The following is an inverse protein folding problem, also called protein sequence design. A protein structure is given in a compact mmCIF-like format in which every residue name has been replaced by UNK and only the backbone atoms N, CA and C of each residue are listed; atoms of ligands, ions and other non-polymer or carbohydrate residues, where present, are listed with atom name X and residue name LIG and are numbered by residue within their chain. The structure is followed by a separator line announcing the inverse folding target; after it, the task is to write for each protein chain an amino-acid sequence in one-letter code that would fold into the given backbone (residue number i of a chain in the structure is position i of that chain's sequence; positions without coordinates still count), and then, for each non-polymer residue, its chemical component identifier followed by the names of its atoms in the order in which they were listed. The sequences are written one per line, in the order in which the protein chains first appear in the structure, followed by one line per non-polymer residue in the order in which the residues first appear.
data_IF_330753930262
#
_entry.id   IF_330753930262
#
_cell.length_a   1.000
_cell.length_b   1.000
_cell.length_c   1.000
_cell.angle_alpha   90.00
_cell.angle_beta   90.00
_cell.angle_gamma   90.00
#
_symmetry.space_group_name_H-M   'P 1'
#
loop_
_entity.id
_entity.type
_entity.pdbx_description
1 polymer ?
#
# COMPACT_ATOMS: atom_id res chain seq x y z
N UNK A 1 -18.42 3.89 22.09
CA UNK A 1 -17.61 4.11 20.00
C UNK A 1 -17.18 3.12 20.00
N UNK A 2 -17.20 2.54 18.79
CA UNK A 2 -16.69 1.37 18.44
C UNK A 2 -14.98 1.41 18.37
N UNK A 3 -14.49 2.42 18.46
CA UNK A 3 -13.29 2.42 18.72
C UNK A 3 -12.58 1.94 20.13
N UNK A 4 -13.73 2.42 21.17
CA UNK A 4 -12.71 2.15 22.19
C UNK A 4 -13.11 0.66 22.98
N UNK A 5 -14.14 0.08 21.70
CA UNK A 5 -13.91 -1.74 21.77
C UNK A 5 -12.82 -2.39 21.33
N UNK A 6 -12.21 -2.01 20.65
CA UNK A 6 -10.44 -2.43 19.76
C UNK A 6 -9.46 -1.63 20.23
N UNK A 7 -9.42 -1.03 21.36
CA UNK A 7 -8.23 -0.11 21.42
C UNK A 7 -7.55 1.16 20.50
N UNK A 8 -8.78 1.60 19.73
CA UNK A 8 -8.16 2.34 18.73
C UNK A 8 -8.13 3.55 19.30
N UNK A 9 -7.99 4.75 18.60
CA UNK A 9 -7.85 5.94 19.23
C UNK A 9 -8.23 6.67 17.96
N UNK A 10 -8.95 8.04 18.59
CA UNK A 10 -9.69 8.78 18.02
C UNK A 10 -9.10 10.22 18.21
N UNK A 11 -8.58 10.66 16.93
CA UNK A 11 -7.97 12.24 16.72
C UNK A 11 -9.23 13.07 16.35
N UNK A 12 -8.50 14.31 16.77
CA UNK A 12 -9.77 15.60 16.05
C UNK A 12 -8.97 16.21 15.95
N UNK A 13 -9.74 17.00 14.47
CA UNK A 13 -9.11 18.13 14.14
C UNK A 13 -9.39 19.40 14.77
N UNK A 14 -8.42 20.37 14.14
CA UNK A 14 -8.70 22.15 14.72
C UNK A 14 -9.76 22.36 15.22
N UNK A 15 -10.83 21.81 14.75
CA UNK A 15 -12.36 22.91 15.04
C UNK A 15 -12.98 21.73 15.67
N UNK A 16 -12.04 20.84 16.51
CA UNK A 16 -12.99 20.01 17.44
C UNK A 16 -13.91 18.18 16.22
N UNK A 17 -13.93 18.81 15.51
CA UNK A 17 -14.57 17.56 14.45
C UNK A 17 -13.94 15.84 14.24
N UNK A 18 -14.13 14.89 14.26
CA UNK A 18 -13.81 13.74 13.93
C UNK A 18 -12.66 13.82 13.00
N UNK A 19 -11.05 13.98 13.28
CA UNK A 19 -10.17 13.58 12.00
C UNK A 19 -9.84 12.12 11.41
N UNK A 20 -10.33 11.23 12.42
CA UNK A 20 -10.13 9.72 12.29
C UNK A 20 -9.85 9.15 13.23
N UNK A 21 -10.09 7.46 13.16
CA UNK A 21 -9.92 6.29 13.95
C UNK A 21 -8.30 5.77 13.46
N UNK A 22 -7.74 5.59 14.36
CA UNK A 22 -6.30 5.23 14.65
C UNK A 22 -5.82 4.08 15.19
N UNK A 23 -5.33 2.84 14.64
CA UNK A 23 -4.31 2.15 14.97
C UNK A 23 -3.16 2.30 15.63
N UNK A 24 -3.05 2.00 17.09
CA UNK A 24 -1.71 2.07 17.97
C UNK A 24 -0.65 0.91 17.81
N UNK A 25 0.25 1.04 17.40
CA UNK A 25 1.79 0.13 16.82
C UNK A 25 2.93 0.88 18.32
N UNK A 26 2.99 -0.28 19.18
CA UNK A 26 4.21 0.58 20.41
C UNK A 26 5.24 -0.18 19.66
N UNK A 27 6.90 0.89 20.03
CA UNK A 27 8.16 0.47 19.86
C UNK A 27 8.52 -1.02 19.97
N UNK A 28 8.94 -1.15 18.93
CA UNK A 28 9.70 -2.38 18.63
C UNK A 28 11.03 -2.09 18.12
N UNK A 29 11.60 -3.08 18.18
CA UNK A 29 13.23 -3.30 17.25
C UNK A 29 12.83 -3.82 16.02
N UNK A 30 14.02 -3.58 15.16
CA UNK A 30 13.68 -4.77 14.55
C UNK A 30 13.88 -6.19 14.34
N UNK A 31 14.72 -6.40 15.14
CA UNK A 31 15.46 -7.79 15.73
C UNK A 31 14.09 -8.58 16.00
N UNK A 32 12.99 -7.68 16.75
CA UNK A 32 11.94 -8.35 16.92
C UNK A 32 10.80 -9.05 15.71
N UNK A 33 10.97 -7.70 14.67
CA UNK A 33 10.10 -8.21 13.45
C UNK A 33 10.70 -9.33 12.85
N UNK A 34 11.93 -9.27 12.25
CA UNK A 34 13.14 -10.57 11.91
C UNK A 34 13.83 -10.58 12.69
N UNK A 35 14.77 -11.96 12.93
CA UNK A 35 15.77 -12.19 13.56
C UNK A 35 17.31 -11.62 12.60
N UNK A 36 17.01 -11.56 11.64
CA UNK A 36 17.91 -11.09 10.78
C UNK A 36 18.16 -9.95 10.31
N UNK A 37 17.66 -9.07 10.68
CA UNK A 37 17.46 -7.44 11.16
C UNK A 37 18.41 -6.54 12.49
N UNK A 38 18.92 -6.07 12.51
CA UNK A 38 19.61 -5.54 13.82
C UNK A 38 18.48 -4.98 14.91
N UNK A 39 19.15 -5.38 15.75
CA UNK A 39 18.46 -4.70 17.39
C UNK A 39 18.38 -3.48 17.37
N UNK A 40 18.21 -2.64 16.77
CA UNK A 40 17.95 -1.49 17.20
C UNK A 40 16.70 -0.81 16.75
N UNK A 41 16.47 -0.15 17.57
CA UNK A 41 14.37 0.62 17.20
C UNK A 41 14.26 0.49 15.64
N UNK A 42 13.04 0.12 15.51
CA UNK A 42 12.48 0.52 14.01
C UNK A 42 12.24 2.00 13.50
N UNK A 43 13.03 1.90 12.24
CA UNK A 43 13.05 3.49 11.54
C UNK A 43 11.51 3.95 12.08
N UNK A 44 10.41 3.35 11.51
CA UNK A 44 9.07 3.89 11.63
C UNK A 44 8.92 5.06 13.25
N UNK A 45 9.99 4.08 14.19
CA UNK A 45 9.11 5.00 15.55
C UNK A 45 10.57 6.30 15.74
N UNK A 46 11.04 6.29 15.10
CA UNK A 46 12.48 7.12 15.59
C UNK A 46 12.06 8.60 14.24
N UNK A 47 11.44 9.82 14.45
CA UNK A 47 11.27 10.86 13.91
C UNK A 47 12.06 12.10 14.64
N UNK A 48 12.98 12.66 13.68
CA UNK A 48 13.73 13.75 14.05
C UNK A 48 14.96 13.53 14.96
N UNK A 49 15.58 12.31 14.82
CA UNK A 49 16.00 11.26 15.80
C UNK A 49 15.60 11.09 17.01
N UNK A 50 14.45 11.16 17.35
CA UNK A 50 13.97 10.85 18.60
C UNK A 50 12.86 10.19 18.66
N UNK A 51 12.81 8.94 19.61
CA UNK A 51 12.18 7.70 19.53
C UNK A 51 10.74 7.94 19.74
N UNK A 52 10.01 7.36 18.73
CA UNK A 52 8.71 7.65 19.89
C UNK A 52 7.86 6.28 20.55
N UNK A 53 7.40 6.12 21.55
CA UNK A 53 6.75 5.28 22.14
C UNK A 53 5.79 4.33 21.63
N UNK A 54 5.44 4.90 20.43
CA UNK A 54 4.48 4.40 20.04
C UNK A 54 4.22 5.46 18.13
N UNK A 55 3.36 4.54 17.73
CA UNK A 55 3.04 5.07 15.92
C UNK A 55 1.17 4.62 16.06
N UNK A 56 0.55 5.97 15.32
CA UNK A 56 -0.84 5.72 15.06
C UNK A 56 -0.75 6.07 13.74
N UNK A 57 -1.36 4.69 13.16
CA UNK A 57 -1.59 4.65 11.76
C UNK A 57 -3.13 4.60 11.36
N UNK A 58 -3.65 5.63 10.63
CA UNK A 58 -5.35 5.41 10.27
C UNK A 58 -5.77 3.97 10.07
N UNK A 59 -6.54 3.82 10.73
CA UNK A 59 -7.60 2.60 10.96
C UNK A 59 -7.93 2.66 9.17
N UNK A 60 -8.20 3.54 8.40
CA UNK A 60 -8.48 3.35 7.39
C UNK A 60 -8.10 4.17 6.55
N UNK A 61 -8.39 3.94 5.10
CA UNK A 61 -7.33 5.18 3.97
C UNK A 61 -7.85 6.40 3.58
N UNK A 62 -7.22 7.04 3.54
CA UNK A 62 -7.80 8.78 3.46
C UNK A 62 -8.97 8.95 3.11
N UNK A 63 -10.09 9.66 3.28
CA UNK A 63 -11.24 9.46 2.71
C UNK A 63 -12.20 11.24 2.55
N UNK A 64 -12.75 11.49 2.21
CA UNK A 64 -13.78 12.94 1.44
C UNK A 64 -14.98 12.72 2.49
N UNK A 65 -15.23 13.27 3.71
CA UNK A 65 -16.84 12.96 3.94
C UNK A 65 -17.25 14.09 4.00
N UNK A 66 -17.01 15.42 3.37
CA UNK A 66 -17.20 16.98 2.64
C UNK A 66 -16.47 17.32 1.88
N UNK A 67 -17.29 18.34 1.49
CA UNK A 67 -16.51 19.23 0.14
C UNK A 67 -15.20 19.91 0.30
N UNK A 68 -14.63 19.83 1.52
CA UNK A 68 -13.61 20.60 2.70
C UNK A 68 -12.47 19.92 1.99
N UNK A 69 -11.43 20.94 2.68
CA UNK A 69 -10.15 20.93 2.37
C UNK A 69 -9.25 19.26 3.14
N UNK A 70 -9.91 19.00 4.25
CA UNK A 70 -9.52 18.20 4.92
C UNK A 70 -9.62 16.88 4.47
N UNK A 71 -8.63 15.36 4.65
CA UNK A 71 -9.11 14.33 4.69
C UNK A 71 -9.01 13.27 5.96
N UNK A 72 -10.50 12.23 5.98
CA UNK A 72 -10.47 12.06 7.47
C UNK A 72 -10.39 10.43 7.13
N UNK A 73 -9.61 9.75 8.60
CA UNK A 73 -9.91 8.34 8.50
C UNK A 73 -10.63 7.60 9.20
N UNK A 74 -11.73 7.12 8.41
CA UNK A 74 -12.92 6.93 8.99
C UNK A 74 -13.65 5.85 7.93
N UNK A 75 -14.63 4.83 8.69
CA UNK A 75 -15.25 3.86 8.28
C UNK A 75 -16.39 4.18 6.79
N UNK A 76 -16.53 3.36 5.97
CA UNK A 76 -17.81 3.92 5.51
C UNK A 76 -17.80 4.96 4.16
N UNK A 77 -15.95 5.60 4.73
CA UNK A 77 -15.97 7.05 3.80
C UNK A 77 -15.42 6.30 2.48
N UNK A 78 -15.38 6.87 1.21
CA UNK A 78 -15.17 6.62 -0.07
C UNK A 78 -13.35 7.39 0.00
N UNK A 79 -12.48 6.41 -0.24
CA UNK A 79 -11.43 6.48 -0.53
C UNK A 79 -10.96 8.21 -1.02
N UNK A 80 -10.21 8.81 -1.33
CA UNK A 80 -9.65 9.78 -1.88
C UNK A 80 -8.95 9.08 -2.81
N UNK A 81 -8.93 9.95 -4.37
CA UNK A 81 -8.93 9.59 -5.86
C UNK A 81 -8.64 10.98 -6.35
N UNK A 82 -8.00 10.50 -7.69
CA UNK A 82 -7.65 11.71 -8.36
C UNK A 82 -7.29 12.83 -7.69
N UNK A 83 -6.07 12.77 -7.79
CA UNK A 83 -5.12 13.76 -6.82
C UNK A 83 -3.43 13.06 -6.68
N UNK A 84 -2.82 13.94 -6.88
CA UNK A 84 -1.12 14.42 -6.75
C UNK A 84 -0.81 14.29 -5.45
N UNK A 85 -0.13 13.56 -5.39
CA UNK A 85 1.10 13.06 -4.16
C UNK A 85 0.83 14.20 -3.15
N UNK A 86 1.32 15.64 -3.78
CA UNK A 86 1.58 16.82 -2.82
C UNK A 86 0.10 17.18 -1.80
N UNK A 87 -0.85 17.34 -2.87
CA UNK A 87 -2.26 17.81 -2.76
C UNK A 87 -2.62 16.38 -1.66
N UNK A 88 -2.43 15.12 -1.81
CA UNK A 88 -2.57 14.15 -1.08
C UNK A 88 -2.01 14.76 0.11
N UNK A 89 -0.80 14.89 0.37
CA UNK A 89 -0.16 14.79 1.97
C UNK A 89 -0.52 16.41 1.96
N UNK A 90 -0.81 17.12 1.57
CA UNK A 90 -0.85 18.67 2.18
C UNK A 90 -2.28 18.70 2.62
N UNK A 91 -3.33 17.83 2.19
CA UNK A 91 -5.00 17.62 2.90
C UNK A 91 -4.61 16.59 3.61
N UNK A 92 -4.07 15.89 4.02
CA UNK A 92 -3.93 14.85 5.19
C UNK A 92 -3.25 16.00 6.66
N UNK A 93 -2.48 16.61 5.89
CA UNK A 93 -1.59 17.54 7.50
C UNK A 93 -2.73 18.52 7.76
N UNK A 94 -3.69 19.18 6.87
CA UNK A 94 -4.73 20.01 7.24
C UNK A 94 -5.54 19.43 8.45
N UNK A 95 -5.63 18.29 8.90
CA UNK A 95 -6.30 18.08 9.87
C UNK A 95 -5.90 18.62 11.04
N UNK A 96 -4.50 18.55 10.89
CA UNK A 96 -3.67 19.10 12.53
C UNK A 96 -3.44 18.11 13.33
N UNK A 97 -3.09 18.57 14.69
CA UNK A 97 -3.03 17.30 15.89
C UNK A 97 -1.62 16.21 15.18
N UNK A 98 -0.78 16.96 14.84
CA UNK A 98 0.53 15.92 14.11
C UNK A 98 0.14 14.97 13.25
N UNK A 99 -1.02 14.63 12.24
CA UNK A 99 -1.58 14.11 11.05
C UNK A 99 -0.27 14.87 10.41
N UNK A 100 0.11 13.93 9.62
CA UNK A 100 0.91 13.54 8.64
C UNK A 100 0.48 12.01 7.84
N UNK A 101 1.32 12.13 6.45
CA UNK A 101 1.38 10.78 5.51
C UNK A 101 1.53 9.47 5.97
N UNK A 102 0.79 8.63 5.78
CA UNK A 102 1.87 6.98 5.93
C UNK A 102 3.46 7.21 5.25
N UNK A 103 4.31 6.61 5.82
CA UNK A 103 5.42 6.84 5.36
C UNK A 103 6.05 5.44 5.15
N UNK A 104 7.36 5.52 4.29
CA UNK A 104 7.94 4.03 3.53
C UNK A 104 8.26 3.27 5.16
N UNK A 105 8.80 3.54 5.85
CA UNK A 105 9.54 3.39 7.46
C UNK A 105 7.83 2.69 7.96
N UNK A 106 6.56 2.98 7.91
CA UNK A 106 5.36 2.97 8.62
C UNK A 106 5.36 1.69 7.93
N UNK A 107 5.04 1.56 6.79
CA UNK A 107 4.74 0.70 5.09
C UNK A 107 5.55 -0.72 5.19
N UNK A 108 6.70 -0.59 6.05
CA UNK A 108 7.99 -1.44 6.10
C UNK A 108 7.78 -2.50 7.56
N UNK A 109 7.29 -1.64 8.61
CA UNK A 109 7.39 -1.48 9.67
C UNK A 109 5.69 -2.89 9.42
N UNK A 110 4.54 -2.59 8.69
CA UNK A 110 3.66 -3.41 8.49
C UNK A 110 3.69 -4.63 8.05
N UNK A 111 4.32 -4.24 6.71
CA UNK A 111 5.09 -5.50 6.05
C UNK A 111 5.66 -6.40 7.15
N UNK A 112 6.86 -6.33 7.49
CA UNK A 112 7.66 -6.92 8.84
C UNK A 112 6.77 -7.73 9.84
N UNK A 113 5.74 -6.71 10.54
CA UNK A 113 4.81 -7.46 10.79
C UNK A 113 3.72 -8.77 10.38
N UNK A 114 3.23 -8.05 9.34
CA UNK A 114 2.99 -9.41 8.52
C UNK A 114 3.81 -10.48 7.99
N UNK A 115 4.82 -10.56 8.05
CA UNK A 115 5.78 -11.58 7.70
C UNK A 115 5.74 -12.35 8.89
N UNK A 116 5.81 -11.38 10.15
CA UNK A 116 6.57 -12.55 11.33
C UNK A 116 5.23 -13.46 11.41
N UNK A 117 3.62 -12.53 11.54
CA UNK A 117 2.89 -13.26 11.95
C UNK A 117 2.44 -14.36 11.12
N UNK A 118 2.68 -14.87 9.38
CA UNK A 118 2.42 -15.24 8.71
C UNK A 118 0.95 -15.03 7.91
N UNK A 119 0.79 -13.58 8.00
CA UNK A 119 -0.24 -12.59 7.72
C UNK A 119 -0.45 -12.85 6.59
N UNK A 120 -1.64 -13.68 5.64
CA UNK A 120 -2.02 -12.78 3.75
C UNK A 120 -2.69 -12.20 4.29
N UNK A 121 -2.93 -10.75 3.58
CA UNK A 121 -4.27 -10.23 3.59
C UNK A 121 -4.76 -10.09 1.93
N UNK A 122 -5.69 -10.02 2.01
CA UNK A 122 -6.84 -9.61 1.09
C UNK A 122 -7.03 -8.37 0.67
N UNK A 123 -8.12 -7.87 -0.41
CA UNK A 123 -8.58 -6.69 -0.55
C UNK A 123 -9.28 -6.30 -2.25
N UNK A 124 -9.75 -5.02 -1.95
CA UNK A 124 -10.22 -5.04 -3.00
C UNK A 124 -9.31 -4.26 -4.50
N UNK A 125 -8.87 -5.84 -4.95
CA UNK A 125 -8.10 -5.98 -6.00
C UNK A 125 -8.50 -6.64 -7.77
N UNK A 126 -9.95 -6.35 -7.44
CA UNK A 126 -10.60 -6.60 -8.56
C UNK A 126 -12.25 -6.17 -9.11
N UNK A 127 -12.19 -4.35 -9.05
CA UNK A 127 -13.40 -4.10 -9.00
C UNK A 127 -14.68 -4.36 -7.82
N UNK A 128 -14.09 -4.23 -6.51
CA UNK A 128 -15.00 -4.42 -5.83
C UNK A 128 -14.73 -5.70 -4.90
N UNK A 129 -14.07 -6.50 -5.62
CA UNK A 129 -13.86 -7.94 -4.74
C UNK A 129 -12.40 -8.64 -4.40
N UNK A 130 -12.07 -9.47 -3.98
CA UNK A 130 -10.33 -10.11 -4.03
C UNK A 130 -10.88 -11.41 -5.11
N UNK A 131 -10.03 -11.75 -6.32
CA UNK A 131 -9.95 -12.16 -7.20
C UNK A 131 -9.06 -13.42 -7.10
N UNK A 132 -8.84 -13.99 -5.52
CA UNK A 132 -8.29 -15.29 -4.76
C UNK A 132 -9.38 -16.30 -5.28
N UNK A 133 -8.57 -17.77 -5.00
CA UNK A 133 -9.63 -18.59 -5.18
C UNK A 133 -10.29 -18.82 -6.93
N UNK A 134 -10.07 -17.80 -7.63
CA UNK A 134 -10.86 -17.66 -8.82
C UNK A 134 -11.66 -17.62 -8.92
N UNK A 135 -12.07 -16.64 -7.87
CA UNK A 135 -13.17 -15.14 -8.33
C UNK A 135 -13.37 -14.68 -9.29
N UNK A 136 -14.49 -14.70 -9.89
CA UNK A 136 -14.62 -13.86 -11.41
C UNK A 136 -15.98 -13.05 -10.87
N UNK A 137 -15.95 -12.09 -11.38
CA UNK A 137 -17.24 -10.56 -11.87
C UNK A 137 -17.68 -11.47 -12.76
N UNK A 138 -19.32 -11.44 -12.30
CA UNK A 138 -20.57 -11.56 -13.31
C UNK A 138 -20.59 -10.12 -14.48
N UNK A 139 -20.87 -10.70 -15.63
CA UNK A 139 -20.60 -9.65 -16.81
C UNK A 139 -21.92 -10.11 -17.43
N UNK A 140 -22.15 -8.79 -18.36
CA UNK A 140 -23.54 -9.22 -19.06
C UNK A 140 -23.21 -9.02 -20.97
N UNK A 141 -22.02 -9.91 -20.68
CA UNK A 141 -21.56 -10.35 -21.92
C UNK A 141 -22.15 -11.03 -23.47
N UNK A 142 -23.27 -11.68 -23.01
CA UNK A 142 -23.42 -12.91 -23.53
C UNK A 142 -22.82 -14.28 -23.55
N UNK A 143 -21.59 -14.26 -22.59
CA UNK A 143 -21.08 -15.58 -22.64
C UNK A 143 -21.92 -16.39 -21.85
N UNK A 144 -21.47 -17.47 -21.94
CA UNK A 144 -22.31 -19.18 -21.46
C UNK A 144 -21.87 -18.95 -19.92
N UNK A 145 -23.20 -19.29 -19.26
CA UNK A 145 -23.01 -20.05 -17.70
C UNK A 145 -23.43 -21.04 -17.65
N UNK A 146 -22.58 -22.01 -16.82
CA UNK A 146 -23.22 -22.95 -16.42
C UNK A 146 -23.78 -23.36 -15.18
N UNK A 147 -24.82 -24.69 -14.84
CA UNK A 147 -24.64 -24.26 -13.53
C UNK A 147 -23.81 -24.73 -12.59
N UNK A 148 -23.74 -24.80 -11.54
CA UNK A 148 -22.31 -24.48 -10.38
C UNK A 148 -21.64 -23.65 -10.45
N UNK A 149 -21.73 -23.49 -11.91
CA UNK A 149 -20.48 -21.85 -11.96
C UNK A 149 -20.81 -20.95 -10.99
N UNK A 150 -19.51 -20.11 -10.42
CA UNK A 150 -19.71 -18.70 -9.55
C UNK A 150 -19.34 -17.90 -9.97
N UNK A 151 -19.91 -16.45 -9.68
CA UNK A 151 -19.50 -15.05 -10.15
C UNK A 151 -20.05 -14.29 -8.58
N UNK A 152 -19.15 -13.43 -8.78
CA UNK A 152 -19.32 -12.11 -7.73
C UNK A 152 -19.96 -10.96 -8.83
N UNK A 153 -21.48 -10.16 -8.29
CA UNK A 153 -22.12 -9.31 -8.51
C UNK A 153 -22.33 -8.51 -6.93
N UNK A 154 -21.88 -7.42 -7.52
CA UNK A 154 -22.55 -6.38 -5.94
C UNK A 154 -21.21 -6.82 -4.35
N UNK A 155 -20.33 -7.59 -4.72
CA UNK A 155 -19.67 -8.22 -3.76
C UNK A 155 -19.89 -9.32 -3.12
N UNK A 156 -21.16 -9.76 -3.67
CA UNK A 156 -21.81 -11.45 -2.92
C UNK A 156 -21.39 -12.19 -4.12
N UNK A 157 -20.76 -13.16 -3.64
CA UNK A 157 -20.49 -14.36 -4.17
C UNK A 157 -21.96 -14.91 -4.66
N UNK A 158 -22.04 -15.29 -6.39
CA UNK A 158 -23.54 -16.30 -6.62
C UNK A 158 -23.46 -17.62 -7.56
N UNK A 159 -23.96 -18.26 -7.35
CA UNK A 159 -23.98 -19.84 -7.68
C UNK A 159 -25.16 -19.69 -8.76
N UNK A 160 -24.61 -19.91 -10.39
CA UNK A 160 -25.21 -20.42 -10.99
C UNK A 160 -26.05 -21.80 -10.51
N UNK A 161 -27.55 -21.55 -10.60
CA UNK A 161 -28.68 -22.73 -10.76
C UNK A 161 -28.40 -23.34 -11.84
N UNK A 162 -28.71 -22.25 -13.09
CA UNK A 162 -29.42 -23.52 -14.39
C UNK A 162 -28.47 -22.79 -15.45
N UNK A 163 -28.02 -23.34 -16.45
CA UNK A 163 -27.03 -22.75 -17.96
C UNK A 163 -28.24 -22.14 -18.46
N UNK A 164 -27.70 -21.12 -18.81
CA UNK A 164 -28.20 -19.84 -19.69
C UNK A 164 -26.80 -18.54 -20.26
N UNK A 165 -27.73 -18.27 -20.99
CA UNK A 165 -26.52 -16.78 -21.61
C UNK A 165 -26.56 -15.69 -20.43
N UNK A 166 -25.58 -15.44 -20.26
CA UNK A 166 -25.18 -13.80 -19.57
C UNK A 166 -26.02 -12.51 -20.12
N UNK A 167 -27.22 -12.38 -20.05
CA UNK A 167 -27.70 -11.04 -20.63
C UNK A 167 -28.10 -10.37 -19.30
N UNK A 168 -28.08 -9.03 -19.78
CA UNK A 168 -28.55 -8.20 -18.38
C UNK A 168 -30.03 -8.52 -18.09
N UNK A 169 -31.00 -9.17 -18.44
CA UNK A 169 -31.82 -9.55 -17.94
C UNK A 169 -32.07 -11.20 -16.98
N UNK A 170 -30.90 -11.36 -17.09
CA UNK A 170 -30.43 -12.58 -16.44
C UNK A 170 -29.11 -12.62 -15.10
N UNK A 171 -29.58 -11.18 -14.52
CA UNK A 171 -28.14 -11.01 -13.67
C UNK A 171 -28.60 -11.07 -12.76
N UNK A 172 -27.28 -11.49 -11.27
CA UNK A 172 -27.76 -12.26 -10.41
C UNK A 172 -28.36 -12.15 -8.77
N UNK A 173 -28.97 -10.51 -8.74
CA UNK A 173 -29.80 -10.16 -8.19
C UNK A 173 -31.22 -9.75 -8.38
N UNK A 174 -31.25 -10.03 -9.78
CA UNK A 174 -32.69 -9.91 -9.84
C UNK A 174 -33.25 -11.31 -10.84
N UNK A 175 -32.86 -12.16 -11.37
CA UNK A 175 -32.84 -13.64 -11.55
C UNK A 175 -33.43 -14.57 -10.55
N UNK A 176 -33.48 -14.25 -9.38
CA UNK A 176 -33.23 -15.67 -8.42
C UNK A 176 -33.86 -17.25 -8.62
N UNK A 177 -34.50 -16.91 -9.64
CA UNK A 177 -34.34 -18.90 -9.92
C UNK A 177 -32.80 -19.04 -11.08
N UNK A 178 -32.30 -17.69 -11.40
CA UNK A 178 -30.98 -18.60 -12.03
C UNK A 178 -29.92 -18.86 -11.18
N UNK A 179 -30.03 -18.10 -9.68
CA UNK A 179 -28.87 -17.37 -9.33
C UNK A 179 -29.21 -17.75 -7.85
N UNK A 180 -28.48 -18.39 -6.89
CA UNK A 180 -28.03 -18.74 -5.40
C UNK A 180 -27.24 -17.66 -4.37
N UNK A 181 -27.63 -16.63 -3.89
CA UNK A 181 -26.56 -16.08 -3.17
C UNK A 181 -25.98 -16.61 -2.17
N UNK A 182 -24.58 -16.47 -2.14
CA UNK A 182 -23.67 -17.78 -1.33
C UNK A 182 -23.73 -16.45 0.08
N UNK A 183 -21.97 -15.73 -0.04
CA UNK A 183 -21.38 -14.85 0.96
C UNK A 183 -21.06 -13.97 0.30
N UNK A 184 -21.14 -12.81 1.08
CA UNK A 184 -20.33 -11.46 0.71
C UNK A 184 -18.89 -11.51 0.99
N UNK A 185 -18.53 -11.48 -0.15
CA UNK A 185 -16.98 -11.23 -0.02
C UNK A 185 -16.09 -10.26 -0.58
N UNK A 186 -16.57 -9.38 -1.13
CA UNK A 186 -16.13 -7.95 -1.69
C UNK A 186 -16.71 -7.00 -0.41
N UNK A 187 -16.46 -5.38 -1.00
CA UNK A 187 -16.97 -4.33 -0.46
C UNK A 187 -18.07 -3.18 -0.70
N UNK A 188 -18.48 -2.71 0.19
CA UNK A 188 -19.42 -1.76 -0.39
C UNK A 188 -19.19 -0.99 -1.21
N UNK A 189 -19.85 -1.03 -2.90
CA UNK A 189 -19.29 -0.28 -4.26
C UNK A 189 -19.63 1.48 -3.58
N UNK A 190 -18.50 2.22 -3.99
CA UNK A 190 -18.54 3.53 -4.59
C UNK A 190 -18.06 4.02 -5.72
N UNK A 191 -18.50 4.95 -6.10
CA UNK A 191 -17.78 5.42 -7.69
C UNK A 191 -18.43 4.77 -8.64
N UNK A 192 -18.34 5.50 -9.94
CA UNK A 192 -19.06 5.45 -11.65
C UNK A 192 -18.45 3.97 -11.69
N UNK A 193 -18.97 3.81 -12.59
CA UNK A 193 -19.22 2.07 -12.96
C UNK A 193 -18.13 2.64 -13.90
N UNK A 194 -16.70 1.79 -14.21
CA UNK A 194 -15.45 1.91 -14.96
C UNK A 194 -16.10 1.29 -16.35
N UNK A 195 -16.78 0.40 -16.50
CA UNK A 195 -17.14 -0.45 -17.74
C UNK A 195 -18.59 -0.85 -17.63
N UNK A 196 -19.33 -1.12 -18.88
CA UNK A 196 -20.78 -1.77 -19.04
C UNK A 196 -20.65 -3.17 -19.24
N UNK A 197 -19.37 -4.07 -19.31
CA UNK A 197 -18.79 -5.09 -19.37
C UNK A 197 -19.02 -5.78 -17.67
N UNK A 198 -18.32 -5.34 -17.12
CA UNK A 198 -18.10 -5.61 -15.82
C UNK A 198 -19.02 -5.14 -14.69
N UNK A 199 -20.33 -3.73 -15.30
CA UNK A 199 -20.58 -2.91 -13.98
C UNK A 199 -20.24 -2.88 -12.44
N UNK A 200 -19.23 -2.56 -12.63
CA UNK A 200 -18.51 -2.71 -11.06
C UNK A 200 -17.93 -1.51 -10.81
N UNK A 201 -18.22 -0.85 -9.64
CA UNK A 201 -17.53 0.42 -9.33
C UNK A 201 -15.90 0.40 -8.90
N UNK A 202 -14.77 1.00 -9.27
CA UNK A 202 -13.50 0.62 -8.97
C UNK A 202 -13.52 0.53 -7.75
N UNK A 203 -14.03 1.32 -6.45
CA UNK A 203 -13.52 1.18 -4.96
C UNK A 203 -14.95 0.75 -4.51
N UNK A 204 -14.34 0.31 -3.08
CA UNK A 204 -15.29 0.06 -1.86
C UNK A 204 -15.26 1.34 -0.93
N UNK A 205 -16.06 1.68 -0.44
CA UNK A 205 -15.94 2.45 0.90
C UNK A 205 -15.25 1.75 1.53
N UNK A 206 -14.65 2.62 2.67
CA UNK A 206 -13.15 2.32 3.90
C UNK A 206 -14.02 1.07 4.43
N UNK A 207 -13.18 0.43 4.81
CA UNK A 207 -13.71 -0.75 5.90
C UNK A 207 -15.15 -1.85 6.03
N UNK A 208 -15.34 -1.73 4.20
CA UNK A 208 -16.50 -2.36 3.97
C UNK A 208 -16.46 -3.95 3.72
N UNK A 209 -14.90 -3.89 3.31
CA UNK A 209 -14.78 -5.63 3.50
C UNK A 209 -14.78 -6.41 4.62
N UNK A 210 -14.64 -7.76 3.93
CA UNK A 210 -14.93 -9.04 5.24
C UNK A 210 -13.52 -8.68 6.20
N UNK A 211 -13.29 -9.52 7.30
CA UNK A 211 -12.14 -9.15 8.25
C UNK A 211 -10.69 -9.60 7.65
N UNK A 212 -10.53 -10.57 6.56
CA UNK A 212 -9.52 -10.72 5.86
C UNK A 212 -8.65 -9.54 5.04
N UNK A 213 -9.78 -8.19 5.05
CA UNK A 213 -9.64 -7.47 4.73
C UNK A 213 -8.72 -6.16 5.08
N UNK A 214 -8.44 -6.42 6.63
CA UNK A 214 -8.07 -6.14 7.86
C UNK A 214 -6.80 -6.95 8.39
N UNK A 215 -5.67 -5.84 8.77
CA UNK A 215 -4.25 -6.40 8.94
C UNK A 215 -4.52 -7.51 10.06
N UNK A 216 -4.26 -8.97 9.93
CA UNK A 216 -4.12 -10.06 10.93
C UNK A 216 -5.91 -10.65 10.87
N UNK A 217 -6.81 -10.25 10.37
CA UNK A 217 -8.16 -10.80 10.06
C UNK A 217 -8.63 -10.10 11.20
N UNK A 218 -8.20 -9.13 11.45
CA UNK A 218 -8.75 -8.12 12.83
C UNK A 218 -9.19 -7.01 12.52
N UNK A 219 -10.66 -7.07 13.13
CA UNK A 219 -11.25 -5.83 12.44
C UNK A 219 -11.32 -4.33 13.13
N UNK A 220 -10.44 -4.87 14.50
CA UNK A 220 -9.64 -3.76 15.57
C UNK A 220 -8.69 -3.06 14.69
N UNK A 221 -8.02 -3.58 13.71
CA UNK A 221 -7.04 -3.32 13.33
C UNK A 221 -6.98 -2.62 11.94
N UNK A 222 -5.60 -2.31 11.19
CA UNK A 222 -5.83 -1.47 9.63
C UNK A 222 -6.30 -2.41 8.71
N UNK A 223 -7.65 -1.32 8.20
CA UNK A 223 -8.52 -1.79 6.99
C UNK A 223 -7.73 -1.71 5.45
N UNK A 224 -8.28 -2.37 4.25
CA UNK A 224 -7.43 -2.09 3.09
C UNK A 224 -6.65 -1.94 2.86
N UNK A 225 -5.42 -2.57 3.17
CA UNK A 225 -3.89 -2.28 3.32
C UNK A 225 -3.58 -2.67 1.38
N UNK A 226 -4.31 -3.75 1.39
CA UNK A 226 -4.28 -4.15 -0.02
C UNK A 226 -5.50 -3.94 -1.09
N UNK A 227 -5.02 -3.31 -2.21
CA UNK A 227 -6.49 -2.86 -3.28
C UNK A 227 -6.82 -1.24 -2.89
N UNK A 228 -8.06 -1.38 -3.61
CA UNK A 228 -8.83 0.32 -3.97
C UNK A 228 -7.92 0.90 -4.05
N UNK A 229 -7.29 1.51 -3.51
CA UNK A 229 -6.57 2.70 -3.88
C UNK A 229 -4.79 2.46 -3.55
N UNK A 230 -4.19 2.90 -4.23
CA UNK A 230 -2.87 2.63 -3.63
C UNK A 230 -2.50 3.41 -2.56
N UNK A 231 -1.63 3.56 -1.77
CA UNK A 231 -1.29 3.85 -0.83
C UNK A 231 0.70 4.67 -0.73
N UNK A 232 0.20 5.61 -0.88
CA UNK A 232 1.54 6.38 -0.94
C UNK A 232 2.54 6.14 -0.13
N UNK A 233 3.94 5.73 -0.12
CA UNK A 233 4.40 5.54 0.70
C UNK A 233 5.69 6.96 1.17
N UNK A 234 5.43 8.19 1.66
CA UNK A 234 5.80 9.38 1.98
C UNK A 234 7.56 8.85 2.37
N UNK A 235 8.44 9.83 1.92
CA UNK A 235 9.92 9.52 2.61
C UNK A 235 10.54 8.48 1.70
N UNK A 236 10.59 7.99 0.72
CA UNK A 236 11.52 7.35 0.04
C UNK A 236 11.02 7.58 -2.00
N UNK A 237 12.19 7.48 -2.41
CA UNK A 237 12.15 8.33 -4.07
C UNK A 237 12.92 7.42 -4.66
N UNK A 238 12.80 7.34 -5.85
CA UNK A 238 13.68 6.91 -7.01
C UNK A 238 13.81 8.26 -7.71
N UNK A 239 15.47 8.97 -8.13
CA UNK A 239 15.58 9.65 -9.23
C UNK A 239 17.15 9.44 -9.77
N UNK A 240 16.77 8.65 -11.05
CA UNK A 240 18.48 8.15 -12.01
C UNK A 240 18.09 6.68 -11.43
N UNK A 241 16.92 6.00 -10.79
CA UNK A 241 17.18 4.80 -9.90
C UNK A 241 17.89 4.72 -8.80
N UNK A 242 18.30 6.18 -8.44
CA UNK A 242 18.83 6.41 -6.90
C UNK A 242 18.19 6.02 -6.42
N UNK A 243 18.05 5.36 -4.78
CA UNK A 243 17.19 4.91 -3.77
C UNK A 243 17.61 6.27 -3.21
N UNK A 244 16.95 7.06 -3.03
CA UNK A 244 16.65 8.05 -1.82
C UNK A 244 15.63 8.33 -0.75
N UNK A 245 16.11 8.24 0.26
CA UNK A 245 14.99 8.25 1.14
C UNK A 245 15.40 9.26 2.29
N UNK A 246 14.24 9.74 3.36
CA UNK A 246 14.57 11.12 4.35
C UNK A 246 14.72 10.16 5.55
N UNK A 247 15.97 10.52 6.44
CA UNK A 247 16.43 10.04 7.75
C UNK A 247 15.41 9.17 8.39
N UNK A 248 15.64 8.15 9.21
CA UNK A 248 14.97 7.84 10.26
C UNK A 248 13.32 7.75 9.44
N UNK A 249 12.21 8.47 10.53
CA UNK A 249 10.67 8.22 9.77
C UNK A 249 10.28 9.87 9.68
N UNK A 250 11.49 10.62 9.46
CA UNK A 250 11.54 12.12 9.30
C UNK A 250 10.55 12.47 8.49
N UNK A 251 10.06 11.65 7.43
CA UNK A 251 8.81 12.19 6.89
C UNK A 251 7.51 12.01 7.28
N UNK A 252 7.39 11.50 8.51
CA UNK A 252 6.05 11.11 9.21
C UNK A 252 6.00 12.84 10.01
N UNK A 253 6.88 13.74 10.06
CA UNK A 253 6.76 15.31 10.86
C UNK A 253 5.83 16.27 9.87
N UNK A 254 4.33 16.66 10.26
CA UNK A 254 3.72 17.23 9.70
C UNK A 254 4.71 18.80 8.99
N UNK A 255 5.44 19.29 9.11
CA UNK A 255 6.41 19.92 8.73
C UNK A 255 7.04 19.85 7.86
N UNK A 256 7.51 18.49 7.90
CA UNK A 256 8.83 18.10 7.26
C UNK A 256 8.61 18.24 5.15
N UNK A 257 9.61 18.89 4.88
CA UNK A 257 9.69 19.63 3.20
C UNK A 257 9.91 18.45 2.35
N UNK A 258 8.74 17.39 2.01
CA UNK A 258 8.85 16.75 1.05
C UNK A 258 8.91 16.72 -0.25
N UNK A 259 8.97 18.24 -0.79
CA UNK A 259 9.00 18.66 -2.47
C UNK A 259 10.26 18.01 -3.20
N UNK A 260 10.57 18.17 -4.36
CA UNK A 260 11.33 17.21 -5.04
C UNK A 260 12.59 17.92 -4.76
N UNK A 261 12.56 19.44 -4.61
CA UNK A 261 13.57 19.78 -4.19
C UNK A 261 14.60 20.18 -2.87
N UNK A 262 13.49 19.46 -1.93
CA UNK A 262 14.13 19.38 -0.24
C UNK A 262 15.88 18.79 -0.01
N UNK A 263 16.55 19.37 0.45
CA UNK A 263 17.54 18.87 1.41
C UNK A 263 17.82 17.80 1.74
N UNK A 264 16.58 17.22 2.43
CA UNK A 264 16.43 16.37 3.59
C UNK A 264 16.60 14.89 2.88
N UNK A 265 16.33 14.93 1.49
CA UNK A 265 16.75 13.69 0.65
C UNK A 265 18.13 13.30 0.85
N UNK A 266 18.19 12.05 1.52
CA UNK A 266 19.52 11.29 1.21
C UNK A 266 19.74 10.05 0.38
N UNK A 267 20.51 10.03 -0.22
CA UNK A 267 21.45 8.97 -1.17
C UNK A 267 21.55 7.94 0.14
N UNK A 268 21.46 6.00 -0.19
CA UNK A 268 21.88 5.19 0.84
C UNK A 268 24.11 4.36 0.14
N UNK A 269 24.73 4.67 0.94
CA UNK A 269 25.96 4.13 0.70
C UNK A 269 26.25 3.00 1.77
N UNK A 270 26.58 2.27 0.54
CA UNK A 270 26.54 0.63 1.90
C UNK A 270 27.26 0.16 2.28
N UNK A 271 27.78 -0.07 3.21
CA UNK A 271 29.43 -0.63 3.85
C UNK A 271 29.21 -1.67 3.11
N UNK A 272 30.77 -1.92 2.84
CA UNK A 272 31.80 -3.06 1.94
C UNK A 272 31.39 -4.13 3.21
N UNK A 273 31.69 -4.45 4.27
CA UNK A 273 31.77 -5.27 5.06
C UNK A 273 30.85 -5.91 6.05
N UNK A 274 29.54 -4.97 6.03
CA UNK A 274 28.70 -5.66 6.47
C UNK A 274 27.29 -4.98 6.05
N UNK A 275 26.11 -5.07 6.66
CA UNK A 275 24.89 -5.02 6.30
C UNK A 275 24.14 -3.09 6.90
N UNK A 276 25.30 -2.54 6.81
CA UNK A 276 25.59 -1.15 7.29
C UNK A 276 25.64 0.18 6.52
N UNK A 277 25.39 0.99 6.90
CA UNK A 277 25.28 2.09 5.76
C UNK A 277 25.53 3.30 5.96
N UNK A 278 25.73 4.32 5.41
CA UNK A 278 25.54 6.00 5.38
C UNK A 278 24.63 6.78 4.92
N UNK A 279 23.83 7.72 5.06
CA UNK A 279 23.22 8.56 4.11
C UNK A 279 23.87 9.68 4.37
N UNK A 280 24.26 10.12 2.83
CA UNK A 280 24.91 11.13 1.94
C UNK A 280 23.72 11.77 1.04
N UNK A 281 25.12 12.33 0.58
CA UNK A 281 24.42 13.67 -0.33
C UNK A 281 24.02 13.00 -1.80
N UNK A 282 22.70 12.96 -2.32
CA UNK A 282 22.56 12.16 -3.20
C UNK A 282 23.42 12.42 -4.57
N UNK A 283 23.64 11.78 -5.71
CA UNK A 283 24.32 11.51 -6.47
C UNK A 283 25.58 11.22 -5.72
N UNK A 284 26.10 10.78 -4.74
CA UNK A 284 27.32 10.34 -4.14
C UNK A 284 27.90 8.99 -5.08
N UNK A 285 28.90 8.55 -5.31
CA UNK A 285 29.10 7.78 -6.01
C UNK A 285 29.32 6.05 -5.04
N UNK A 286 28.65 4.88 -5.49
CA UNK A 286 28.64 4.30 -4.80
C UNK A 286 27.14 3.82 -4.04
N UNK A 287 26.15 4.74 -3.95
CA UNK A 287 25.00 4.67 -3.36
C UNK A 287 23.92 3.89 -4.24
N UNK A 288 23.27 3.33 -3.23
CA UNK A 288 21.97 2.34 -3.74
C UNK A 288 21.17 2.45 -5.26
N UNK A 289 21.41 1.83 -6.20
CA UNK A 289 20.41 2.28 -7.07
C UNK A 289 19.10 0.38 -7.41
N UNK A 290 18.57 1.15 -8.18
CA UNK A 290 17.68 -0.22 -8.93
C UNK A 290 18.56 -0.55 -9.94
N UNK A 291 18.98 -1.40 -10.89
CA UNK A 291 19.30 -1.80 -11.89
C UNK A 291 18.95 -3.03 -12.79
N UNK A 292 18.85 -3.20 -13.65
CA UNK A 292 18.21 -4.42 -14.82
C UNK A 292 19.47 -5.28 -14.79
N UNK A 293 19.23 -6.55 -14.50
CA UNK A 293 20.06 -7.71 -14.79
C UNK A 293 19.49 -9.08 -15.08
N UNK A 294 19.73 -9.30 -16.39
CA UNK A 294 18.89 -10.61 -16.83
C UNK A 294 17.74 -10.68 -16.92
N UNK A 295 16.92 -9.36 -17.24
CA UNK A 295 15.79 -8.15 -17.12
C UNK A 295 14.65 -8.59 -16.06
N UNK A 296 15.41 -9.01 -15.13
CA UNK A 296 14.79 -8.83 -13.35
C UNK A 296 15.15 -6.98 -12.70
N UNK A 297 14.73 -6.99 -11.72
CA UNK A 297 15.17 -5.91 -10.96
C UNK A 297 16.43 -6.09 -9.89
N UNK A 298 17.07 -5.53 -10.05
CA UNK A 298 18.42 -5.93 -8.85
C UNK A 298 18.65 -4.57 -7.95
N UNK A 299 19.22 -5.06 -6.99
CA UNK A 299 19.70 -4.09 -6.02
C UNK A 299 21.29 -4.03 -5.95
N UNK A 300 21.67 -2.58 -6.73
CA UNK A 300 23.32 -2.59 -6.87
C UNK A 300 23.77 -1.15 -6.49
N UNK A 301 24.95 -0.54 -6.35
CA UNK A 301 25.37 0.38 -6.33
C UNK A 301 25.48 1.64 -7.94
N UNK A 302 24.90 0.55 -8.76
CA UNK A 302 24.58 1.81 -9.68
C UNK A 302 23.46 1.24 -10.77
N UNK A 303 23.18 2.03 -12.16
CA UNK A 303 21.98 1.91 -12.66
C UNK A 303 22.75 1.61 -14.08
N UNK A 304 23.08 0.96 -14.74
CA UNK A 304 23.43 0.63 -15.69
C UNK A 304 22.44 0.79 -16.93
N UNK A 305 21.44 0.89 -17.27
CA UNK A 305 20.16 1.15 -17.83
C UNK A 305 18.99 1.68 -17.40
N UNK A 306 18.90 3.31 -16.99
CA UNK A 306 18.22 4.00 -16.63
C UNK A 306 16.86 4.39 -17.18
N UNK A 307 16.93 3.89 -18.68
CA UNK A 307 15.35 4.18 -19.77
C UNK A 307 14.82 2.79 -19.96
N UNK A 308 15.10 1.72 -18.82
CA UNK A 308 14.83 0.02 -19.49
C UNK A 308 13.14 0.56 -19.62
N UNK A 309 12.24 1.75 -19.01
CA UNK A 309 10.90 1.61 -18.52
C UNK A 309 9.83 0.35 -18.03
N UNK A 310 9.38 0.00 -17.95
CA UNK A 310 8.70 -0.98 -16.68
C UNK A 310 9.21 -2.30 -17.22
N UNK A 311 9.81 -2.42 -15.63
CA UNK A 311 10.09 -3.57 -14.75
C UNK A 311 9.10 -4.40 -13.80
N UNK A 312 8.88 -5.57 -13.91
CA UNK A 312 8.36 -6.12 -12.74
C UNK A 312 8.83 -6.96 -12.37
N UNK A 313 9.11 -7.98 -11.24
CA UNK A 313 9.19 -9.40 -10.61
C UNK A 313 8.53 -9.49 -9.33
N UNK A 314 8.86 -10.63 -8.90
CA UNK A 314 8.25 -11.09 -7.37
C UNK A 314 9.40 -10.40 -6.29
N UNK A 315 8.29 -9.67 -5.12
CA UNK A 315 9.22 -8.80 -4.10
C UNK A 315 9.97 -9.77 -3.46
N UNK A 316 10.21 -10.79 -3.29
CA UNK A 316 10.48 -11.90 -2.30
C UNK A 316 11.86 -12.90 -3.44
N UNK A 317 11.65 -12.25 -5.02
CA UNK A 317 12.53 -12.85 -5.51
C UNK A 317 13.62 -11.57 -6.09
N UNK A 318 13.59 -10.51 -5.75
CA UNK A 318 14.61 -9.60 -5.47
C UNK A 318 15.84 -10.13 -4.96
N UNK A 319 16.91 -9.42 -5.80
CA UNK A 319 18.11 -9.99 -5.33
C UNK A 319 19.45 -8.46 -5.59
N UNK A 320 20.58 -8.92 -4.70
CA UNK A 320 21.54 -7.68 -4.81
C UNK A 320 22.20 -7.91 -5.77
N UNK A 321 23.53 -7.34 -6.13
CA UNK A 321 24.57 -7.71 -7.58
C UNK A 321 25.62 -8.26 -6.72
N UNK A 322 25.87 -9.50 -6.82
CA UNK A 322 27.05 -10.30 -5.89
C UNK A 322 27.98 -9.97 -5.38
N UNK A 323 28.74 -9.20 -6.39
CA UNK A 323 30.04 -8.91 -6.21
C UNK A 323 30.38 -7.16 -6.11
N UNK A 324 29.12 -6.79 -6.54
CA UNK A 324 29.11 -5.07 -5.96
C UNK A 324 28.34 -4.41 -4.77
N UNK A 325 27.71 -5.45 -4.26
CA UNK A 325 26.60 -5.19 -3.13
C UNK A 325 26.78 -7.04 -2.51
N UNK A 326 27.74 -6.97 -1.85
CA UNK A 326 27.58 -8.35 -0.95
C UNK A 326 27.03 -8.41 -0.08
N UNK A 327 26.67 -6.76 0.67
CA UNK A 327 26.18 -6.89 2.07
C UNK A 327 25.10 -5.76 2.15
N UNK A 328 24.00 -6.08 2.04
CA UNK A 328 22.25 -5.24 1.48
C UNK A 328 22.31 -4.81 3.03
N UNK A 329 22.49 -3.20 3.02
CA UNK A 329 22.18 -2.48 3.92
C UNK A 329 20.99 -3.37 4.46
N UNK A 330 20.64 -3.31 5.86
CA UNK A 330 19.80 -3.59 6.82
C UNK A 330 18.41 -2.39 7.04
N UNK A 331 18.41 -0.87 6.34
CA UNK A 331 17.21 -0.19 5.86
C UNK A 331 16.36 -0.56 5.21
N UNK A 332 16.91 -0.88 3.87
CA UNK A 332 16.09 -1.51 2.62
C UNK A 332 15.60 -2.46 2.96
N UNK A 333 15.60 -3.23 4.13
CA UNK A 333 14.74 -4.38 4.27
C UNK A 333 13.83 -3.85 5.42
N UNK A 334 14.38 -3.18 6.04
CA UNK A 334 13.32 -2.50 7.78
C UNK A 334 12.30 -1.54 6.48
N UNK A 335 12.68 -0.91 5.35
CA UNK A 335 11.32 0.01 5.06
C UNK A 335 10.80 -0.93 3.71
N UNK A 336 10.97 -2.13 3.87
CA UNK A 336 10.49 -3.16 3.17
C UNK A 336 10.50 -3.05 1.85
N UNK A 337 11.68 -2.43 1.30
CA UNK A 337 11.75 -2.40 -0.13
C UNK A 337 12.94 -3.62 -0.87
N UNK A 338 13.31 -4.60 0.25
CA UNK A 338 14.22 -5.54 -0.35
C UNK A 338 13.59 -6.79 0.63
N UNK A 339 13.73 -8.11 0.03
CA UNK A 339 12.63 -9.20 0.89
C UNK A 339 14.25 -9.33 2.37
N UNK A 340 13.83 -9.87 3.15
CA UNK A 340 14.51 -10.65 4.23
C UNK A 340 14.27 -11.73 3.78
N UNK A 341 15.87 -12.54 4.61
CA UNK A 341 16.42 -13.98 4.63
C UNK A 341 14.75 -14.69 4.52
N UNK A 342 14.41 -15.81 3.79
CA UNK A 342 13.32 -16.22 3.81
C UNK A 342 11.42 -16.05 3.81
N UNK A 343 11.96 -14.65 3.53
CA UNK A 343 10.36 -13.56 2.65
C UNK A 343 9.74 -14.59 1.85
N UNK A 344 8.34 -14.83 2.59
CA UNK A 344 7.59 -15.43 1.53
C UNK A 344 6.20 -14.30 1.24
N UNK A 345 6.44 -13.16 1.54
CA UNK A 345 5.30 -12.42 1.61
C UNK A 345 4.57 -12.27 0.13
N UNK A 346 3.52 -12.42 0.16
CA UNK A 346 2.54 -12.19 -1.82
C UNK A 346 3.06 -10.65 -2.21
N UNK A 347 3.60 -11.12 -2.96
CA UNK A 347 3.49 -9.57 -3.60
C UNK A 347 4.47 -9.05 -5.10
N UNK A 348 4.56 -8.05 -5.63
CA UNK A 348 5.27 -7.83 -6.75
C UNK A 348 6.89 -6.52 -6.29
N UNK A 349 7.21 -5.91 -7.22
CA UNK A 349 7.83 -5.17 -7.03
C UNK A 349 7.83 -4.57 -8.58
N UNK A 350 7.07 -3.06 -8.87
CA UNK A 350 7.30 -2.47 -9.68
C UNK A 350 7.49 -1.39 -9.95
N UNK A 351 8.81 -1.30 -11.16
CA UNK A 351 9.71 -0.08 -11.09
C UNK A 351 9.14 0.62 -12.65
N UNK A 352 9.50 2.10 -12.80
CA UNK A 352 9.18 2.31 -14.08
C UNK A 352 11.13 3.11 -13.86
N UNK A 353 11.95 2.25 -14.81
CA UNK A 353 13.63 2.91 -15.10
C UNK A 353 13.40 4.12 -16.02
N UNK A 354 13.63 5.40 -15.58
CA UNK A 354 13.67 6.32 -15.42
C UNK A 354 14.48 7.19 -15.26
N UNK A 355 15.13 8.11 -15.74
CA UNK A 355 16.47 8.95 -14.98
C UNK A 355 15.42 10.08 -14.07
N UNK A 356 13.99 10.70 -14.41
CA UNK A 356 13.02 11.51 -13.79
C UNK A 356 12.73 10.17 -12.46
N UNK A 357 12.19 11.66 -11.61
CA UNK A 357 11.71 11.41 -10.03
C UNK A 357 10.30 10.30 -9.88
N UNK A 358 10.11 9.50 -9.15
CA UNK A 358 9.45 8.57 -9.24
C UNK A 358 9.68 7.82 -7.92
N UNK A 359 7.91 7.98 -7.26
CA UNK A 359 7.71 7.70 -5.55
C UNK A 359 6.63 6.39 -5.84
N UNK A 360 6.97 5.84 -4.24
CA UNK A 360 5.99 4.63 -3.56
C UNK A 360 5.14 5.00 -4.17
N UNK A 361 4.12 3.44 -3.77
CA UNK A 361 3.17 3.22 -3.13
C UNK A 361 3.32 1.51 -3.20
N UNK A 362 1.94 1.45 -1.96
CA UNK A 362 1.75 -0.34 -1.83
C UNK A 362 0.80 -0.63 -1.87
N UNK A 363 0.65 -1.97 -2.06
CA UNK A 363 -0.49 -3.11 -1.62
C UNK A 363 -1.59 -3.34 -3.38
N UNK A 364 -1.02 -2.49 -4.08
CA UNK A 364 -1.65 -2.14 -5.32
C UNK A 364 -2.77 -1.27 -5.01
N UNK A 365 -4.24 -1.90 -6.34
CA UNK A 365 -4.87 -0.99 -6.58
C UNK A 365 -6.02 -1.96 -7.03
N UNK A 366 -7.19 -1.19 -7.26
CA UNK A 366 -8.66 -2.22 -7.49
C UNK A 366 -8.75 -2.48 -8.68
N UNK A 367 -7.79 -2.70 -9.51
CA UNK A 367 -7.44 -3.50 -10.98
C UNK A 367 -6.63 -4.57 -11.12
N UNK A 368 -5.48 -4.48 -9.99
CA UNK A 368 -3.98 -4.89 -9.59
C UNK A 368 -4.29 -6.76 -10.05
N UNK A 369 -5.23 -7.20 -9.62
CA UNK A 369 -5.67 -8.53 -9.49
C UNK A 369 -4.53 -9.17 -8.08
N UNK A 370 -5.01 -10.22 -7.26
CA UNK A 370 -4.48 -10.97 -6.44
C UNK A 370 -3.46 -10.93 -6.24
N UNK A 371 -2.92 -12.07 -7.68
CA UNK A 371 -1.41 -12.65 -8.13
C UNK A 371 -0.51 -11.55 -7.95
N UNK A 372 -0.60 -10.37 -8.08
CA UNK A 372 0.11 -9.19 -8.06
C UNK A 372 -0.14 -7.96 -7.37
N UNK A 373 -1.08 -8.56 -6.02
CA UNK A 373 -1.25 -7.44 -4.75
C UNK A 373 -0.69 -8.30 -3.44
N UNK A 374 -0.49 -7.74 -2.38
CA UNK A 374 -0.05 -8.05 -0.98
C UNK A 374 0.50 -7.12 -0.63
N UNK A 375 1.20 -7.60 1.04
CA UNK A 375 2.16 -6.88 1.54
C UNK A 375 3.34 -6.61 0.83
N UNK A 376 3.97 -7.16 -0.02
CA UNK A 376 4.71 -7.65 -0.74
C UNK A 376 5.14 -6.50 -1.84
N UNK A 377 3.63 -6.15 -1.98
CA UNK A 377 3.98 -5.03 -3.64
C UNK A 377 4.28 -3.87 -3.57
N UNK A 378 5.12 -3.67 -3.95
CA UNK A 378 5.17 -2.13 -3.98
C UNK A 378 5.73 -1.25 -5.15
N UNK A 379 5.30 0.15 -5.95
CA UNK A 379 5.52 0.18 -7.29
C UNK A 379 6.06 1.69 -7.15
N UNK A 380 6.95 2.25 -7.89
CA UNK A 380 8.17 3.11 -7.99
C UNK A 380 6.91 3.47 -9.68
N UNK A 381 5.83 3.49 -10.05
CA UNK A 381 5.27 3.81 -11.57
C UNK A 381 5.16 4.94 -11.71
N UNK A 382 4.79 5.47 -10.84
CA UNK A 382 4.49 7.43 -11.08
C UNK A 382 5.08 8.07 -10.56
N UNK A 383 5.35 9.22 -11.14
CA UNK A 383 5.72 10.65 -10.82
C UNK A 383 5.00 11.55 -9.31
N UNK A 384 5.40 12.27 -9.29
CA UNK A 384 4.45 13.06 -7.81
C UNK A 384 3.55 13.77 -8.60
N UNK A 385 3.62 14.44 -9.85
CA UNK A 385 2.18 14.74 -10.67
C UNK A 385 1.34 13.54 -11.43
N UNK A 386 1.68 12.38 -11.09
CA UNK A 386 0.44 11.92 -11.37
C UNK A 386 -0.93 11.58 -10.76
N UNK A 387 -1.98 11.80 -11.86
CA UNK A 387 -3.29 12.21 -11.28
C UNK A 387 -3.57 10.96 -11.76
N UNK A 388 -4.27 9.79 -11.20
CA UNK A 388 -5.40 9.03 -11.06
C UNK A 388 -6.44 8.95 -10.47
N UNK A 389 -7.59 7.51 -10.51
CA UNK A 389 -9.04 7.33 -10.10
C UNK A 389 -8.12 6.54 -9.20
N UNK A 390 -6.98 5.86 -9.04
CA UNK A 390 -6.35 4.80 -7.94
C UNK A 390 -5.57 5.24 -7.30
N UNK A 391 -5.04 6.89 -7.02
CA UNK A 391 -3.96 7.16 -6.16
C UNK A 391 -4.56 7.54 -4.95
N UNK A 392 -4.40 7.11 -3.80
CA UNK A 392 -4.82 7.44 -2.53
C UNK A 392 -3.76 7.23 -1.90
N UNK A 393 -3.98 7.36 -0.04
CA UNK A 393 -3.03 7.78 0.89
C UNK A 393 -3.86 6.94 1.92
N UNK A 394 -3.12 6.96 3.51
CA UNK A 394 -3.67 6.74 4.65
C UNK A 394 -2.81 7.69 5.74
N UNK A 395 -3.21 8.51 6.69
CA UNK A 395 -3.17 9.40 7.21
C UNK A 395 -1.92 8.58 8.34
N UNK A 396 -1.55 9.14 8.71
CA UNK A 396 -0.70 8.83 10.10
C UNK A 396 -0.65 9.88 11.28
N UNK A 397 -0.90 9.80 12.52
CA UNK A 397 -0.03 10.67 13.34
C UNK A 397 0.73 10.37 14.24
N UNK A 398 1.42 11.49 15.02
CA UNK A 398 2.79 11.41 15.92
C UNK A 398 1.74 10.72 17.34
N UNK A 399 2.98 9.85 17.98
CA UNK A 399 2.59 9.39 19.50
C UNK A 399 2.51 10.72 20.24
N UNK A 400 1.57 10.99 20.83
CA UNK A 400 1.54 12.16 21.95
C UNK A 400 2.50 11.55 23.14
#
# INVERSE_FOLDING_TARGET
MLANKYGNVVKYDSDGAVAGIFVRFNKCLSSDLDPSLPAHVHPAFVVNGVEQDYILLGKYKAGVVESGERLMSLPGVNPINAITLDALLRRMRAAGDGISGMTIADQGFIKLLAQKNGWEMYGNVRYGFDNAAGNSAWAADNGNMTAGAQRVFDGWLYTCLQAHRRTAALQPDIAPTYWRREKFIGGWMHGAMVDDTYRVPPRTLNGSGPAEWYLGDDEGSMADLIGSCLEIGYGYRLVGMELQIMADNDAADPEADLSASSSAWKAILPHAGDDGYELVAPGTAGTLHWNVAGGAIQLDTKCDSPTAGRVNGKFNELTAHPTRLPHVPSIVRELGLFPTEGDDTPGNYLARFAEEEYVSSRGGGYATGHGSSGMGTISTLYQRSYFAANIGGRPRAMGS
#
